data_IF_949274796738
#
_entry.id   IF_949274796738
#
_cell.length_a   1.000
_cell.length_b   1.000
_cell.length_c   1.000
_cell.angle_alpha   90.00
_cell.angle_beta   90.00
_cell.angle_gamma   90.00
#
_symmetry.space_group_name_H-M   'P 1'
#
loop_
_entity.id
_entity.type
_entity.pdbx_description
1 polymer ?
#
# COMPACT_ATOMS: atom_id res chain seq x y z
N UNK A 1 -16.79 6.46 10.16
CA UNK A 1 -15.53 6.02 10.50
C UNK A 1 -14.65 5.89 11.40
N UNK A 2 -14.24 4.67 12.35
CA UNK A 2 -13.34 4.44 13.33
C UNK A 2 -11.91 4.37 13.25
N UNK A 3 -10.66 5.17 13.40
CA UNK A 3 -9.70 4.68 12.83
C UNK A 3 -8.81 5.64 11.68
N UNK A 4 -7.95 6.35 12.08
CA UNK A 4 -7.25 7.51 11.15
C UNK A 4 -5.80 7.03 10.58
N UNK A 5 -5.49 5.57 10.40
CA UNK A 5 -4.72 4.74 9.09
C UNK A 5 -5.00 4.58 8.02
N UNK A 6 -4.37 4.40 7.27
CA UNK A 6 -4.11 4.54 5.57
C UNK A 6 -5.42 3.74 5.07
N UNK A 7 -5.81 2.59 5.93
CA UNK A 7 -7.54 2.29 5.77
C UNK A 7 -8.50 3.03 5.93
N UNK A 8 -8.57 4.05 7.11
CA UNK A 8 -9.71 4.52 7.78
C UNK A 8 -9.88 5.47 6.49
N UNK A 9 -8.29 6.73 6.04
CA UNK A 9 -8.39 8.04 5.60
C UNK A 9 -8.84 7.59 4.24
N UNK A 10 -7.97 6.57 3.76
CA UNK A 10 -8.45 5.88 2.21
C UNK A 10 -10.26 5.62 2.42
N UNK A 11 -10.17 5.23 2.81
CA UNK A 11 -11.84 4.75 2.67
C UNK A 11 -12.81 5.72 3.11
N UNK A 12 -12.58 7.05 3.82
CA UNK A 12 -12.97 8.29 3.78
C UNK A 12 -13.04 9.24 2.85
N UNK A 13 -12.29 8.91 1.99
CA UNK A 13 -11.90 9.78 0.89
C UNK A 13 -12.62 9.34 -0.42
N UNK A 14 -12.20 7.97 -0.39
CA UNK A 14 -13.89 7.28 -1.33
C UNK A 14 -15.10 7.88 -1.06
N UNK A 15 -15.54 7.75 0.18
CA UNK A 15 -17.01 8.25 0.23
C UNK A 15 -16.85 9.48 -0.09
N UNK A 16 -16.48 10.39 0.60
CA UNK A 16 -16.33 11.99 0.43
C UNK A 16 -16.37 12.49 -1.04
N UNK A 17 -15.46 11.83 -1.96
CA UNK A 17 -15.64 11.60 -3.39
C UNK A 17 -16.79 11.08 -3.72
N UNK A 18 -17.44 10.20 -3.60
CA UNK A 18 -19.29 10.16 -3.74
C UNK A 18 -19.86 10.83 -3.34
N UNK A 19 -20.11 11.72 -2.79
CA UNK A 19 -20.48 13.19 -2.01
C UNK A 19 -21.45 12.68 -0.95
N UNK A 20 -20.59 11.70 0.07
CA UNK A 20 -20.80 11.70 1.78
C UNK A 20 -20.20 12.51 2.65
N UNK A 21 -21.04 12.65 3.72
CA UNK A 21 -20.32 13.49 4.60
C UNK A 21 -20.15 12.34 5.76
N UNK A 22 -18.67 12.28 6.00
CA UNK A 22 -17.73 11.43 6.60
C UNK A 22 -17.06 12.13 7.69
N UNK A 23 -17.19 11.20 9.08
CA UNK A 23 -16.83 11.63 10.03
C UNK A 23 -16.02 10.84 10.45
N UNK A 24 -14.74 11.57 11.05
CA UNK A 24 -13.80 10.12 11.57
C UNK A 24 -12.87 10.20 13.11
N UNK A 25 -13.34 8.95 13.85
CA UNK A 25 -13.14 9.19 15.17
C UNK A 25 -11.22 8.34 15.46
N UNK A 26 -10.98 9.08 16.24
CA UNK A 26 -9.83 8.83 16.41
C UNK A 26 -9.32 8.77 18.02
N UNK A 27 -8.68 7.53 18.13
CA UNK A 27 -8.54 7.64 19.84
C UNK A 27 -7.79 8.92 20.17
N UNK A 28 -6.43 9.53 19.40
CA UNK A 28 -5.75 10.48 19.59
C UNK A 28 -5.76 11.83 18.73
N UNK A 29 -4.02 11.97 18.32
CA UNK A 29 -4.25 13.19 17.05
C UNK A 29 -4.52 11.68 15.86
N UNK A 30 -4.77 12.57 14.81
CA UNK A 30 -5.29 11.70 13.53
C UNK A 30 -3.64 11.15 12.73
N UNK A 31 -2.62 12.01 13.61
CA UNK A 31 -1.43 11.19 12.87
C UNK A 31 -0.66 10.44 13.65
N UNK A 32 -1.62 9.93 14.80
CA UNK A 32 -0.97 8.63 15.78
C UNK A 32 -1.60 7.29 15.59
N UNK A 33 -1.25 6.81 14.49
CA UNK A 33 -2.04 5.92 13.94
C UNK A 33 -1.01 4.65 13.49
N UNK A 34 -0.69 3.41 13.58
CA UNK A 34 0.15 2.13 13.31
C UNK A 34 0.34 2.26 11.74
N UNK A 35 0.38 3.26 10.87
CA UNK A 35 0.43 3.90 9.39
C UNK A 35 1.58 4.47 9.43
N UNK A 36 1.79 5.99 10.19
CA UNK A 36 2.13 6.93 10.46
C UNK A 36 3.89 6.71 11.13
N UNK A 37 4.10 5.56 11.46
CA UNK A 37 5.38 4.58 12.28
C UNK A 37 5.74 3.06 11.18
N UNK A 38 5.11 3.47 9.55
CA UNK A 38 5.89 2.10 9.23
C UNK A 38 6.65 2.73 8.61
N UNK A 39 7.81 1.98 8.85
CA UNK A 39 9.05 2.21 7.79
C UNK A 39 9.17 1.98 6.74
N UNK A 40 8.85 0.67 6.72
CA UNK A 40 8.84 -0.30 5.32
C UNK A 40 8.13 0.66 4.48
N UNK A 41 7.99 -0.66 3.20
CA UNK A 41 7.76 -0.19 2.02
C UNK A 41 6.53 -0.99 1.44
N UNK A 42 5.53 -0.75 0.69
CA UNK A 42 4.12 -1.24 -0.03
C UNK A 42 4.58 -2.17 -0.76
N UNK A 43 4.33 -3.50 -1.31
CA UNK A 43 4.87 -4.70 -2.07
C UNK A 43 3.62 -4.57 -3.37
N UNK A 44 3.65 -4.21 -4.15
CA UNK A 44 3.02 -3.84 -5.66
C UNK A 44 3.61 -4.50 -6.64
N UNK A 45 3.09 -5.16 -7.89
CA UNK A 45 3.28 -5.08 -9.02
C UNK A 45 1.82 -4.21 -9.73
N UNK A 46 3.26 -3.49 -10.62
CA UNK A 46 2.66 -2.15 -11.44
C UNK A 46 2.14 -2.39 -12.91
N UNK A 47 2.45 -3.13 -13.05
CA UNK A 47 2.17 -3.86 -14.36
C UNK A 47 0.99 -5.19 -14.49
N UNK A 48 -0.24 -4.96 -14.54
CA UNK A 48 -1.35 -5.82 -14.50
C UNK A 48 -1.14 -7.00 -15.47
N UNK A 49 -0.21 -6.94 -16.53
CA UNK A 49 -0.22 -7.55 -17.63
C UNK A 49 1.26 -8.66 -17.51
N UNK A 50 1.84 -8.60 -16.42
CA UNK A 50 2.86 -8.85 -15.74
C UNK A 50 2.66 -10.43 -14.91
N UNK A 51 1.44 -11.50 -15.62
CA UNK A 51 0.85 -12.39 -14.78
C UNK A 51 2.05 -13.30 -14.07
N UNK A 52 3.25 -13.76 -14.58
CA UNK A 52 4.14 -14.02 -14.17
C UNK A 52 4.69 -13.68 -12.39
N UNK A 53 4.85 -12.56 -12.65
CA UNK A 53 5.56 -11.21 -11.39
C UNK A 53 4.27 -11.33 -10.44
N UNK A 54 2.90 -11.28 -10.73
CA UNK A 54 1.74 -11.41 -10.09
C UNK A 54 1.75 -12.43 -9.15
N UNK A 55 2.26 -14.08 -10.34
CA UNK A 55 1.70 -15.19 -9.17
C UNK A 55 2.82 -15.04 -8.23
N UNK A 56 4.16 -14.90 -9.09
CA UNK A 56 5.26 -15.36 -8.08
C UNK A 56 5.27 -13.95 -6.37
N UNK A 57 4.48 -13.17 -6.94
CA UNK A 57 4.08 -12.49 -5.49
C UNK A 57 3.06 -13.28 -4.58
N UNK A 58 2.43 -13.60 -5.27
CA UNK A 58 0.96 -14.71 -4.64
C UNK A 58 1.86 -15.85 -4.10
N UNK A 59 2.28 -16.36 -4.61
CA UNK A 59 3.01 -17.32 -4.09
C UNK A 59 4.16 -17.60 -2.47
N UNK A 60 4.71 -16.30 -2.66
CA UNK A 60 5.72 -15.45 -2.09
C UNK A 60 4.96 -15.37 -0.52
N UNK A 61 3.59 -14.73 -1.40
CA UNK A 61 3.07 -14.09 0.17
C UNK A 61 2.18 -15.74 0.65
N UNK A 62 1.96 -16.57 0.21
CA UNK A 62 1.73 -17.99 0.81
C UNK A 62 2.57 -18.86 1.40
N UNK A 63 3.85 -18.45 0.88
CA UNK A 63 4.55 -19.11 1.88
C UNK A 63 5.36 -18.67 2.58
N UNK A 64 5.59 -17.35 3.11
CA UNK A 64 5.89 -16.50 4.10
C UNK A 64 4.68 -16.68 4.94
N UNK A 65 3.27 -16.50 4.52
CA UNK A 65 1.55 -17.13 5.90
C UNK A 65 2.19 -18.65 5.80
N UNK A 66 2.80 -19.08 5.95
CA UNK A 66 2.85 -20.59 6.56
C UNK A 66 1.62 -21.37 6.51
N UNK A 67 0.78 -21.36 5.96
CA UNK A 67 -0.62 -21.79 5.96
C UNK A 67 -1.71 -21.53 6.55
N UNK A 68 -1.59 -19.82 7.24
CA UNK A 68 -2.33 -18.69 8.01
C UNK A 68 -3.24 -18.27 6.74
N UNK A 69 -2.65 -18.09 5.38
CA UNK A 69 -3.73 -17.13 4.52
C UNK A 69 -4.29 -17.84 3.53
N UNK A 70 -5.74 -17.49 2.87
CA UNK A 70 -6.94 -17.17 2.18
C UNK A 70 -5.95 -17.04 1.11
N UNK A 71 -5.83 -18.09 0.06
CA UNK A 71 -5.27 -17.83 -1.38
C UNK A 71 -6.36 -16.72 -2.13
N UNK A 72 -7.62 -17.03 -1.62
CA UNK A 72 -8.29 -16.14 -2.51
C UNK A 72 -8.42 -14.48 -2.22
N UNK A 73 -8.37 -13.93 -0.93
CA UNK A 73 -7.79 -12.85 -0.47
C UNK A 73 -6.10 -12.60 -1.08
N UNK A 74 -5.49 -12.79 -0.86
CA UNK A 74 -3.95 -12.90 -1.38
C UNK A 74 -4.39 -12.07 -2.88
N UNK A 75 -4.64 -13.47 -3.51
CA UNK A 75 -4.45 -13.21 -5.09
C UNK A 75 -5.65 -11.62 -5.20
N UNK A 76 -6.64 -11.75 -4.56
CA UNK A 76 -7.89 -10.30 -5.12
C UNK A 76 -6.80 -9.00 -4.71
N UNK A 77 -5.62 -9.08 -3.42
CA UNK A 77 -5.44 -8.22 -2.65
C UNK A 77 -3.52 -7.87 -3.68
N UNK A 78 -3.34 -8.66 -4.32
CA UNK A 78 -2.11 -8.66 -4.90
C UNK A 78 -2.38 -7.98 -6.31
N UNK A 79 -3.42 -8.91 -7.32
CA UNK A 79 -4.31 -8.07 -7.97
C UNK A 79 -4.56 -6.52 -8.13
N UNK A 80 -5.11 -5.92 -6.77
CA UNK A 80 -5.88 -4.94 -7.12
C UNK A 80 -4.47 -3.80 -6.50
N UNK A 81 -3.28 -4.53 -5.95
CA UNK A 81 -1.82 -3.38 -5.69
C UNK A 81 -1.47 -1.95 -6.56
N UNK A 82 -1.49 -3.15 -7.63
CA UNK A 82 -0.86 -1.83 -8.65
C UNK A 82 -1.82 -0.03 -9.04
N UNK A 83 -2.89 -0.83 -8.80
CA UNK A 83 -3.91 0.21 -9.15
C UNK A 83 -4.05 1.38 -7.43
N UNK A 84 -4.36 0.45 -6.49
CA UNK A 84 -4.10 1.25 -5.06
C UNK A 84 -2.52 2.19 -5.21
N UNK A 85 -1.84 1.45 -5.77
CA UNK A 85 -0.27 2.25 -5.80
C UNK A 85 -0.62 4.06 -6.85
N UNK A 86 -1.43 3.57 -7.71
CA UNK A 86 -1.96 4.86 -8.44
C UNK A 86 -2.59 5.83 -8.01
N UNK A 87 -3.71 4.95 -7.31
CA UNK A 87 -4.38 5.95 -6.45
C UNK A 87 -3.71 7.03 -5.29
N UNK A 88 -2.69 6.31 -4.39
CA UNK A 88 -1.76 6.90 -3.87
C UNK A 88 -0.70 8.18 -4.85
N UNK A 89 -0.16 7.56 -6.01
CA UNK A 89 0.77 8.59 -6.42
C UNK A 89 -0.72 10.09 -7.21
N UNK A 90 -1.43 9.94 -7.60
CA UNK A 90 -2.53 10.66 -7.99
C UNK A 90 -2.82 11.62 -6.41
N UNK A 91 -3.07 11.15 -5.19
CA UNK A 91 -3.55 11.79 -3.89
C UNK A 91 -1.83 12.53 -3.42
N UNK A 92 -1.20 12.71 -4.21
CA UNK A 92 0.38 13.11 -3.95
C UNK A 92 1.25 12.17 -3.12
N UNK A 93 1.04 11.04 -2.41
CA UNK A 93 2.30 10.11 -2.06
C UNK A 93 3.69 10.27 -2.98
N UNK A 94 4.67 10.74 -2.51
CA UNK A 94 6.33 10.89 -3.00
C UNK A 94 6.96 9.87 -2.34
N UNK A 95 6.91 8.28 -3.43
CA UNK A 95 7.30 7.50 -3.36
C UNK A 95 8.80 7.80 -4.13
N UNK A 96 9.91 7.03 -3.45
CA UNK A 96 11.13 6.87 -4.21
C UNK A 96 11.03 6.73 -5.61
N UNK A 97 11.99 7.50 -6.11
CA UNK A 97 12.27 7.50 -7.57
C UNK A 97 13.51 7.48 -7.65
N UNK A 98 14.16 6.41 -9.38
CA UNK A 98 15.41 6.79 -9.73
C UNK A 98 15.99 7.59 -10.81
N UNK A 99 16.83 8.04 -11.24
CA UNK A 99 17.34 9.20 -11.64
C UNK A 99 16.46 9.36 -13.33
N UNK A 100 15.83 8.31 -13.87
CA UNK A 100 15.33 8.47 -15.02
C UNK A 100 13.49 8.59 -14.60
N UNK A 101 13.55 9.06 -13.44
CA UNK A 101 12.35 9.25 -13.11
C UNK A 101 11.04 8.26 -12.93
N UNK A 102 11.75 6.74 -12.97
CA UNK A 102 10.77 5.25 -12.77
C UNK A 102 10.68 5.33 -11.41
N UNK A 103 9.70 4.32 -10.91
CA UNK A 103 9.40 4.15 -9.14
C UNK A 103 10.24 3.34 -9.16
N UNK A 104 11.27 3.49 -7.94
CA UNK A 104 12.27 3.03 -7.00
C UNK A 104 12.22 1.48 -6.53
N UNK A 105 12.31 0.65 -6.60
CA UNK A 105 12.03 -0.63 -6.30
C UNK A 105 12.78 -1.10 -5.26
N UNK A 106 12.68 -1.87 -4.16
CA UNK A 106 13.78 -2.57 -3.71
C UNK A 106 13.41 -4.47 -3.15
N UNK A 107 13.83 -4.85 -2.82
CA UNK A 107 13.98 -6.64 -2.68
C UNK A 107 13.67 -6.51 -1.31
N UNK A 108 12.87 -6.99 -0.45
CA UNK A 108 13.29 -7.36 1.15
C UNK A 108 12.92 -8.74 1.30
N UNK A 109 13.51 -9.30 2.92
CA UNK A 109 12.75 -10.29 3.08
C UNK A 109 11.92 -11.41 2.17
N UNK A 110 11.40 -12.35 1.95
CA UNK A 110 10.15 -13.34 1.62
C UNK A 110 10.00 -12.55 0.55
N UNK A 111 10.56 -11.99 -0.75
CA UNK A 111 10.17 -11.37 -1.21
C UNK A 111 10.99 -12.15 -2.51
N UNK A 112 10.79 -12.68 -3.63
CA UNK A 112 11.19 -13.42 -5.07
C UNK A 112 11.87 -12.47 -5.80
N UNK A 113 11.50 -11.52 -5.83
CA UNK A 113 12.05 -9.68 -6.39
C UNK A 113 11.76 -8.23 -6.03
N UNK A 114 12.18 -7.86 -6.18
CA UNK A 114 12.26 -6.42 -6.55
C UNK A 114 10.43 -5.66 -6.92
N UNK A 115 9.67 -5.75 -5.16
CA UNK A 115 8.30 -4.95 -6.13
C UNK A 115 8.02 -3.76 -4.37
N UNK A 116 8.80 -3.74 -4.04
CA UNK A 116 8.19 -2.58 -2.61
C UNK A 116 8.77 -1.37 -3.12
N UNK A 117 7.84 -0.30 -3.14
CA UNK A 117 7.75 1.06 -3.51
C UNK A 117 8.15 1.79 -2.09
N UNK A 118 8.85 3.05 -1.30
CA UNK A 118 9.17 3.46 -0.50
C UNK A 118 9.50 4.85 -0.44
N UNK A 119 9.18 5.19 1.06
CA UNK A 119 9.45 6.60 0.78
C UNK A 119 10.73 7.07 1.65
N UNK A 120 11.49 7.07 1.92
CA UNK A 120 12.90 6.66 2.57
C UNK A 120 12.52 6.06 3.53
N UNK A 121 12.74 5.96 5.13
CA UNK A 121 12.52 5.40 6.47
C UNK A 121 10.82 5.93 6.52
N UNK A 122 10.32 6.14 5.95
CA UNK A 122 8.97 6.63 6.61
C UNK A 122 8.16 6.80 5.51
N UNK A 123 7.64 6.11 4.82
CA UNK A 123 6.47 5.20 3.66
C UNK A 123 5.24 5.67 4.46
N UNK A 124 5.05 4.89 5.54
CA UNK A 124 3.83 4.97 6.48
C UNK A 124 3.81 6.97 6.66
N UNK A 125 4.15 7.88 7.27
CA UNK A 125 3.97 8.99 7.37
C UNK A 125 4.13 9.57 6.31
N UNK A 126 4.39 9.35 4.62
CA UNK A 126 4.49 10.00 3.68
C UNK A 126 2.76 9.97 3.23
N UNK A 127 2.47 8.25 3.13
CA UNK A 127 0.89 8.02 3.20
C UNK A 127 0.16 8.75 4.11
N UNK A 128 0.03 9.30 5.13
CA UNK A 128 -0.64 9.64 5.90
C UNK A 128 -0.69 11.20 5.53
N UNK A 129 0.31 11.76 5.54
CA UNK A 129 0.48 13.42 4.76
C UNK A 129 -0.42 13.43 3.48
N UNK A 130 -0.46 12.74 2.50
CA UNK A 130 -1.09 12.41 1.50
C UNK A 130 -2.49 11.97 1.78
N UNK A 131 -2.99 11.34 2.76
CA UNK A 131 -4.32 11.01 2.75
C UNK A 131 -4.91 12.67 3.75
#
# INVERSE_FOLDING_TARGET
>A
MVGSGIAGLFCALRLAEGGRTVQIFTKRKTQDSSTNWAQGGIAAILDKTAEEAIEAHVQDTLAAGAGTCDETVVRAVVNEAGDRIRDLLELGVNFQRDEDGTLHRVREGGHSSSRILHAKDATGREIERSL
#
